data_IF_683851746555
#
_entry.id   IF_683851746555
#
_cell.length_a   1.000
_cell.length_b   1.000
_cell.length_c   1.000
_cell.angle_alpha   90.00
_cell.angle_beta   90.00
_cell.angle_gamma   90.00
#
_symmetry.space_group_name_H-M   'P 1'
#
loop_
_entity.id
_entity.type
_entity.pdbx_description
1 polymer ?
#
# COMPACT_ATOMS: atom_id res chain seq x y z
N UNK A 1 -41.94 20.61 28.04
CA UNK A 1 -41.71 20.77 26.65
C UNK A 1 -40.30 20.15 26.46
N UNK A 2 -40.16 19.07 25.71
CA UNK A 2 -38.68 18.85 25.71
C UNK A 2 -38.45 18.70 24.03
N UNK A 3 -37.44 19.41 24.28
CA UNK A 3 -37.15 19.73 22.96
C UNK A 3 -35.51 19.09 22.71
N UNK A 4 -35.65 17.55 21.69
CA UNK A 4 -34.67 16.24 21.73
C UNK A 4 -33.41 17.21 21.26
N UNK A 5 -32.40 16.56 21.95
CA UNK A 5 -30.56 16.96 21.62
C UNK A 5 -30.91 15.71 20.23
N UNK A 6 -31.08 15.87 19.08
CA UNK A 6 -30.53 15.00 18.04
C UNK A 6 -29.81 15.48 16.83
N UNK A 7 -28.87 16.19 17.47
CA UNK A 7 -27.79 16.98 16.44
C UNK A 7 -26.40 16.60 15.99
N UNK A 8 -25.81 15.86 17.25
CA UNK A 8 -24.43 15.64 17.84
C UNK A 8 -23.90 14.48 16.50
N UNK A 9 -25.20 13.89 16.72
CA UNK A 9 -24.44 11.66 15.44
C UNK A 9 -24.13 12.32 14.16
N UNK A 10 -23.69 13.34 13.46
CA UNK A 10 -23.59 12.88 12.26
C UNK A 10 -22.30 13.36 11.54
N UNK A 11 -21.34 14.01 12.87
CA UNK A 11 -19.92 14.68 12.45
C UNK A 11 -19.02 13.56 12.61
N UNK A 12 -19.22 12.52 13.27
CA UNK A 12 -18.04 11.26 13.31
C UNK A 12 -17.97 10.51 12.28
N UNK A 13 -18.82 10.61 11.33
CA UNK A 13 -18.75 9.26 10.15
C UNK A 13 -18.06 9.51 9.01
N UNK A 14 -18.15 11.46 8.54
CA UNK A 14 -17.96 12.16 7.86
C UNK A 14 -16.83 12.65 8.19
N UNK A 15 -15.87 12.87 9.03
CA UNK A 15 -14.31 12.82 9.52
C UNK A 15 -13.78 11.31 9.14
N UNK A 16 -13.98 10.10 9.61
CA UNK A 16 -13.28 9.02 9.23
C UNK A 16 -13.69 8.78 7.88
N UNK A 17 -14.66 8.84 7.22
CA UNK A 17 -14.44 8.66 5.53
C UNK A 17 -13.24 9.48 4.74
N UNK A 18 -13.49 10.64 5.53
CA UNK A 18 -12.30 11.76 5.09
C UNK A 18 -10.82 10.73 5.00
N UNK A 19 -10.53 10.50 6.16
CA UNK A 19 -9.09 9.95 6.50
C UNK A 19 -9.10 8.86 5.79
N UNK A 20 -10.59 7.86 5.86
CA UNK A 20 -10.21 7.09 5.11
C UNK A 20 -9.79 7.03 3.78
N UNK A 21 -9.91 8.38 3.24
CA UNK A 21 -9.81 8.19 1.51
C UNK A 21 -8.69 9.26 1.55
N UNK A 22 -8.35 9.72 2.52
CA UNK A 22 -6.84 10.63 2.75
C UNK A 22 -5.42 9.13 2.78
N UNK A 23 -5.86 8.16 3.43
CA UNK A 23 -5.36 7.11 3.85
C UNK A 23 -5.05 6.03 2.51
N UNK A 24 -5.96 6.27 1.66
CA UNK A 24 -6.01 5.37 0.33
C UNK A 24 -5.33 6.03 -0.60
N UNK A 25 -5.34 7.45 -0.78
CA UNK A 25 -4.29 8.02 -1.53
C UNK A 25 -2.76 7.93 -1.37
N UNK A 26 -2.46 8.15 -0.20
CA UNK A 26 -1.36 7.99 0.66
C UNK A 26 -0.51 6.25 0.50
N UNK A 27 -1.67 5.48 0.34
CA UNK A 27 -1.63 4.00 0.07
C UNK A 27 -0.78 4.07 -1.73
N UNK A 28 -1.70 4.28 -2.39
CA UNK A 28 -1.65 4.41 -3.90
C UNK A 28 -0.07 4.97 -4.23
N UNK A 29 0.13 6.56 -3.73
CA UNK A 29 1.17 7.18 -3.71
C UNK A 29 2.56 6.17 -3.00
N UNK A 30 2.27 5.64 -2.23
CA UNK A 30 3.34 4.69 -2.11
C UNK A 30 3.48 2.98 -3.06
N UNK A 31 2.78 2.52 -3.49
CA UNK A 31 2.74 1.71 -4.63
C UNK A 31 3.08 2.27 -5.90
N UNK A 32 2.63 3.59 -6.36
CA UNK A 32 3.39 4.01 -7.43
C UNK A 32 4.62 4.81 -6.88
N UNK A 33 5.33 4.80 -5.68
CA UNK A 33 6.68 5.06 -5.65
C UNK A 33 7.68 3.63 -5.65
N UNK A 34 6.87 2.63 -4.84
CA UNK A 34 7.33 1.11 -4.90
C UNK A 34 7.66 0.72 -6.48
N UNK A 35 6.58 1.07 -7.29
CA UNK A 35 6.71 0.52 -9.05
C UNK A 35 7.53 1.41 -9.74
N UNK A 36 7.89 2.23 -9.49
CA UNK A 36 9.67 3.13 -9.87
C UNK A 36 10.54 3.05 -9.07
N UNK A 37 10.63 2.31 -7.77
CA UNK A 37 11.80 1.94 -7.44
C UNK A 37 12.33 0.63 -7.68
N UNK A 38 11.30 -0.37 -8.24
CA UNK A 38 11.29 -1.77 -9.12
C UNK A 38 12.05 -1.61 -10.23
N UNK A 39 11.70 -0.27 -11.14
CA UNK A 39 11.67 0.31 -12.12
C UNK A 39 13.49 0.44 -12.32
N UNK A 40 13.34 1.32 -11.08
CA UNK A 40 15.15 1.38 -11.08
C UNK A 40 16.06 0.32 -10.62
N UNK A 41 15.75 -0.59 -9.87
CA UNK A 41 16.15 -1.85 -10.02
C UNK A 41 16.73 -2.66 -11.10
N UNK A 42 15.14 -2.74 -12.26
CA UNK A 42 15.78 -3.28 -13.42
C UNK A 42 17.00 -2.68 -14.20
N UNK A 43 16.95 -1.03 -14.12
CA UNK A 43 17.94 -0.56 -14.90
C UNK A 43 19.32 -0.84 -14.45
N UNK A 44 19.60 -0.95 -12.98
CA UNK A 44 20.61 -1.20 -12.08
C UNK A 44 21.00 -2.59 -12.29
N UNK A 45 20.45 -3.54 -12.76
CA UNK A 45 20.53 -5.41 -13.08
C UNK A 45 20.91 -4.97 -14.65
N UNK A 46 20.67 -4.41 -15.38
CA UNK A 46 21.08 -4.40 -16.50
C UNK A 46 21.97 -3.83 -16.92
N UNK A 47 22.80 -2.68 -15.99
CA UNK A 47 23.86 -1.69 -15.71
C UNK A 47 24.64 -3.03 -15.10
N UNK A 48 24.63 -3.29 -14.07
CA UNK A 48 25.47 -4.29 -13.47
C UNK A 48 25.87 -5.79 -14.55
N UNK A 49 25.40 -6.05 -15.20
CA UNK A 49 25.21 -7.52 -16.10
C UNK A 49 25.89 -6.71 -17.11
N UNK A 50 25.76 -5.73 -17.95
CA UNK A 50 26.74 -5.16 -18.64
C UNK A 50 28.12 -4.80 -18.60
N UNK A 51 28.35 -4.54 -17.37
CA UNK A 51 29.32 -4.28 -16.85
C UNK A 51 30.44 -5.54 -15.89
N UNK A 52 29.57 -6.87 -16.36
CA UNK A 52 29.96 -7.95 -15.82
C UNK A 52 30.46 -7.88 -13.93
N UNK A 53 29.30 -7.51 -13.51
CA UNK A 53 29.44 -8.06 -12.25
C UNK A 53 27.98 -8.59 -12.03
N UNK A 54 28.15 -9.88 -12.64
CA UNK A 54 26.88 -10.66 -12.24
C UNK A 54 26.59 -11.16 -10.69
N UNK A 55 27.51 -11.15 -9.90
CA UNK A 55 27.28 -10.87 -8.53
C UNK A 55 26.35 -10.30 -7.96
N UNK A 56 26.63 -9.23 -8.06
CA UNK A 56 25.81 -8.12 -7.41
C UNK A 56 23.87 -8.13 -8.66
N UNK A 57 24.08 -8.14 -9.70
CA UNK A 57 22.98 -8.08 -10.65
C UNK A 57 22.00 -9.65 -10.14
N UNK A 58 22.77 -10.64 -9.47
CA UNK A 58 21.80 -11.81 -9.07
C UNK A 58 21.25 -11.46 -8.04
N UNK A 59 21.94 -10.53 -7.03
CA UNK A 59 21.73 -10.35 -5.42
C UNK A 59 20.77 -9.07 -5.63
N UNK A 60 20.51 -8.03 -6.56
CA UNK A 60 19.81 -7.37 -7.18
C UNK A 60 18.22 -8.10 -7.85
N UNK A 61 18.41 -8.92 -8.52
CA UNK A 61 17.04 -9.05 -9.53
C UNK A 61 16.36 -10.46 -7.59
N UNK A 62 16.80 -10.87 -7.00
CA UNK A 62 16.73 -11.87 -5.79
C UNK A 62 15.66 -10.83 -4.83
N UNK A 63 16.28 -9.61 -4.65
CA UNK A 63 15.69 -8.36 -3.77
C UNK A 63 14.31 -8.18 -4.49
N UNK A 64 14.89 -7.61 -5.96
CA UNK A 64 13.67 -7.02 -6.48
C UNK A 64 12.49 -7.83 -6.70
N UNK A 65 12.54 -9.20 -6.74
CA UNK A 65 11.74 -10.77 -6.94
C UNK A 65 11.19 -10.59 -5.39
N UNK A 66 11.62 -10.61 -4.10
CA UNK A 66 11.32 -10.85 -2.78
C UNK A 66 10.14 -9.49 -2.94
N UNK A 67 10.76 -7.88 -3.07
CA UNK A 67 9.53 -7.03 -2.68
C UNK A 67 8.36 -7.22 -3.74
N UNK A 68 8.49 -7.25 -4.82
CA UNK A 68 7.38 -7.29 -5.86
C UNK A 68 6.26 -8.57 -5.20
N UNK A 69 6.94 -9.69 -4.86
CA UNK A 69 6.33 -10.73 -4.38
C UNK A 69 4.98 -10.35 -3.36
N UNK A 70 5.92 -9.53 -1.94
CA UNK A 70 5.25 -8.61 -0.93
C UNK A 70 4.58 -7.89 -1.06
N UNK A 71 4.72 -7.13 -2.47
CA UNK A 71 3.51 -6.23 -2.91
C UNK A 71 2.55 -6.76 -3.42
N UNK A 72 2.45 -7.85 -4.54
CA UNK A 72 1.29 -8.07 -4.81
C UNK A 72 0.60 -9.02 -4.21
N UNK A 73 0.96 -9.47 -3.19
CA UNK A 73 0.21 -10.60 -2.56
C UNK A 73 -0.75 -9.76 -1.14
N UNK A 74 0.01 -8.42 -1.40
CA UNK A 74 -0.75 -7.72 -0.25
C UNK A 74 -2.37 -7.23 -1.06
N UNK A 75 -2.15 -6.79 -2.36
CA UNK A 75 -3.62 -6.32 -3.10
C UNK A 75 -4.18 -7.53 -2.69
N UNK A 76 -4.07 -8.97 -3.18
CA UNK A 76 -5.23 -10.23 -2.91
C UNK A 76 -5.63 -9.97 -1.20
N UNK A 77 -4.88 -9.18 -0.05
CA UNK A 77 -5.39 -9.60 1.22
C UNK A 77 -6.38 -9.08 1.60
N UNK A 78 -7.77 -9.66 1.61
CA UNK A 78 -9.12 -8.71 1.45
C UNK A 78 -9.11 -8.18 2.94
N UNK A 79 -9.94 -6.80 2.72
CA UNK A 79 -10.20 -5.93 4.07
C UNK A 79 -10.63 -6.88 4.64
N UNK A 80 -10.68 -6.51 6.09
CA UNK A 80 -11.00 -6.61 7.38
C UNK A 80 -11.96 -7.07 7.62
N UNK A 81 -12.90 -7.45 6.85
CA UNK A 81 -14.70 -7.54 7.26
C UNK A 81 -14.84 -7.51 8.54
N UNK A 82 -15.11 -6.67 9.17
CA UNK A 82 -15.33 -5.93 11.09
C UNK A 82 -17.21 -7.07 10.86
N UNK A 83 -16.63 -7.82 11.75
CA UNK A 83 -17.49 -9.03 12.24
C UNK A 83 -17.40 -8.26 13.95
N UNK A 84 -18.67 -7.32 13.81
CA UNK A 84 -19.11 -6.90 15.04
C UNK A 84 -19.98 -8.46 15.39
N UNK A 85 -19.60 -8.81 16.41
CA UNK A 85 -20.30 -10.01 17.67
C UNK A 85 -21.64 -9.53 17.67
N UNK A 86 -22.73 -10.18 17.39
CA UNK A 86 -23.95 -10.22 17.47
C UNK A 86 -24.04 -10.85 19.23
N UNK A 87 -24.28 -10.17 20.31
CA UNK A 87 -24.56 -10.25 21.46
C UNK A 87 -25.56 -10.19 21.67
#
# INVERSE_FOLDING_TARGET
>A
MATTSTRERSGGGQTRNREVVDLMKEVDRYRTACEDALQQLDWCIGYFTGCNKAGVAKALSANRSAIRRHLMRRDDQALPTDNKESR
#
